data_IF_556575736731
#
_entry.id   IF_556575736731
#
_cell.length_a   1.000
_cell.length_b   1.000
_cell.length_c   1.000
_cell.angle_alpha   90.00
_cell.angle_beta   90.00
_cell.angle_gamma   90.00
#
_symmetry.space_group_name_H-M   'P 1'
#
loop_
_entity.id
_entity.type
_entity.pdbx_description
1 polymer ?
#
# COMPACT_ATOMS: atom_id res chain seq x y z
N UNK A 1 11.29 -21.73 -19.69
CA UNK A 1 10.36 -21.34 -18.93
C UNK A 1 10.14 -19.76 -18.84
N UNK A 2 8.52 -19.59 -18.38
CA UNK A 2 8.36 -17.76 -18.42
C UNK A 2 9.32 -17.52 -17.18
N UNK A 3 9.32 -16.33 -17.67
CA UNK A 3 10.12 -15.60 -16.26
C UNK A 3 9.21 -14.90 -15.15
N UNK A 4 9.94 -14.41 -14.41
CA UNK A 4 8.98 -14.08 -13.06
C UNK A 4 8.03 -12.60 -13.41
N UNK A 5 8.31 -11.84 -14.64
CA UNK A 5 7.44 -10.68 -14.56
C UNK A 5 6.44 -11.04 -15.26
N UNK A 6 6.59 -11.97 -16.40
CA UNK A 6 5.28 -12.79 -17.09
C UNK A 6 4.73 -13.67 -15.97
N UNK A 7 4.87 -14.29 -15.12
CA UNK A 7 3.94 -14.68 -14.38
C UNK A 7 3.36 -14.08 -12.84
N UNK A 8 4.23 -12.48 -12.77
CA UNK A 8 3.44 -11.03 -12.26
C UNK A 8 2.46 -10.62 -13.11
N UNK A 9 2.50 -10.43 -14.11
CA UNK A 9 1.32 -9.98 -15.11
C UNK A 9 0.36 -10.65 -14.79
N UNK A 10 0.31 -12.36 -15.31
CA UNK A 10 -0.48 -13.09 -15.36
C UNK A 10 -0.93 -13.01 -14.23
N UNK A 11 -0.43 -13.29 -12.94
CA UNK A 11 -0.62 -13.25 -11.57
C UNK A 11 -1.79 -11.74 -11.55
N UNK A 12 -1.35 -10.44 -11.36
CA UNK A 12 -2.11 -9.54 -11.66
C UNK A 12 -3.46 -9.65 -12.34
N UNK A 13 -3.49 -9.84 -13.95
CA UNK A 13 -4.24 -9.52 -14.22
C UNK A 13 -5.33 -10.47 -14.09
N UNK A 14 -5.16 -11.94 -13.61
CA UNK A 14 -6.21 -12.70 -13.40
C UNK A 14 -6.55 -13.28 -11.81
N UNK A 15 -5.86 -12.30 -11.20
CA UNK A 15 -6.26 -11.91 -9.34
C UNK A 15 -7.59 -12.27 -9.14
N UNK A 16 -8.81 -11.82 -9.52
CA UNK A 16 -9.97 -12.32 -9.55
C UNK A 16 -10.11 -13.66 -9.28
N UNK A 17 -9.55 -14.45 -10.45
CA UNK A 17 -10.18 -15.61 -11.39
C UNK A 17 -9.17 -16.44 -10.24
N UNK A 18 -7.78 -16.58 -10.20
CA UNK A 18 -7.42 -17.08 -9.17
C UNK A 18 -8.15 -17.09 -7.75
N UNK A 19 -8.63 -16.33 -6.93
CA UNK A 19 -9.16 -15.92 -6.18
C UNK A 19 -10.02 -17.14 -6.06
N UNK A 20 -10.95 -16.91 -7.03
CA UNK A 20 -12.20 -17.96 -7.27
C UNK A 20 -11.97 -19.30 -7.19
N UNK A 21 -10.74 -19.41 -8.08
CA UNK A 21 -9.83 -21.20 -8.08
C UNK A 21 -9.86 -21.44 -7.06
N UNK A 22 -8.97 -20.55 -6.17
CA UNK A 22 -8.73 -21.05 -4.51
C UNK A 22 -10.11 -21.61 -3.76
N UNK A 23 -10.68 -20.50 -3.73
CA UNK A 23 -12.33 -21.15 -3.46
C UNK A 23 -13.04 -22.39 -3.81
N UNK A 24 -12.51 -22.43 -5.22
CA UNK A 24 -13.72 -23.97 -5.71
C UNK A 24 -12.43 -24.87 -5.06
N UNK A 25 -10.97 -24.71 -4.94
CA UNK A 25 -10.25 -26.06 -4.52
C UNK A 25 -10.61 -26.17 -3.08
N UNK A 26 -10.88 -25.20 -2.17
CA UNK A 26 -11.35 -25.26 -1.19
C UNK A 26 -12.60 -26.16 -0.73
N UNK A 27 -13.65 -26.21 -1.69
CA UNK A 27 -14.36 -27.21 -1.76
C UNK A 27 -14.40 -28.21 -1.82
N UNK A 28 -13.77 -27.97 -2.92
CA UNK A 28 -13.02 -29.62 -3.27
C UNK A 28 -12.60 -30.92 -2.17
N UNK A 29 -11.59 -29.71 -1.46
CA UNK A 29 -11.04 -30.46 -0.34
C UNK A 29 -12.12 -30.66 0.66
N UNK A 30 -12.96 -29.79 0.64
CA UNK A 30 -14.34 -29.78 1.88
C UNK A 30 -14.81 -31.15 1.54
N UNK A 31 -15.46 -30.95 0.46
CA UNK A 31 -16.49 -32.87 -0.05
C UNK A 31 -15.14 -34.11 -0.01
N UNK A 32 -14.11 -33.78 -0.16
CA UNK A 32 -12.67 -34.63 -0.13
C UNK A 32 -12.56 -35.03 1.61
N UNK A 33 -13.22 -34.43 2.39
CA UNK A 33 -13.15 -34.23 3.91
C UNK A 33 -11.81 -34.05 4.53
N UNK A 34 -11.01 -32.91 3.66
CA UNK A 34 -9.47 -32.62 4.20
C UNK A 34 -9.81 -31.62 4.96
N UNK A 35 -10.47 -30.83 5.09
CA UNK A 35 -10.84 -29.80 5.51
C UNK A 35 -11.61 -29.81 7.29
N UNK A 36 -11.26 -29.77 8.14
CA UNK A 36 -12.13 -29.73 9.35
C UNK A 36 -11.29 -28.67 10.33
N UNK A 37 -12.36 -27.82 10.20
CA UNK A 37 -12.33 -26.56 11.05
C UNK A 37 -12.81 -26.75 12.83
N UNK A 38 -11.85 -27.87 12.73
CA UNK A 38 -11.72 -27.88 14.52
C UNK A 38 -10.52 -26.92 15.18
N UNK A 39 -9.31 -26.94 14.75
CA UNK A 39 -8.17 -26.55 14.97
C UNK A 39 -7.46 -25.50 13.64
N UNK A 40 -7.24 -24.23 13.50
CA UNK A 40 -6.29 -23.59 12.78
C UNK A 40 -5.44 -22.72 13.74
N UNK A 41 -4.26 -22.37 12.78
CA UNK A 41 -3.28 -21.80 12.89
C UNK A 41 -2.93 -20.32 11.92
N UNK A 42 -3.03 -19.55 12.78
CA UNK A 42 -2.41 -18.34 11.76
C UNK A 42 -1.08 -17.66 11.92
N UNK A 43 -0.59 -17.82 11.47
CA UNK A 43 0.92 -17.10 10.86
C UNK A 43 1.22 -16.24 9.84
N UNK A 44 2.21 -15.12 10.42
CA UNK A 44 2.60 -14.17 9.50
C UNK A 44 4.05 -14.00 8.86
N UNK A 45 4.16 -13.92 8.17
CA UNK A 45 5.41 -13.40 7.32
C UNK A 45 6.07 -12.69 6.38
N UNK A 46 7.12 -11.78 6.36
CA UNK A 46 7.75 -10.83 5.89
C UNK A 46 8.11 -11.06 4.50
N UNK A 47 7.10 -11.13 3.08
CA UNK A 47 7.28 -10.90 1.80
C UNK A 47 8.71 -9.89 1.06
N UNK A 48 9.64 -9.88 1.16
CA UNK A 48 10.25 -9.40 0.41
C UNK A 48 9.18 -8.14 -0.97
N UNK A 49 9.07 -7.05 -1.55
CA UNK A 49 8.74 -6.35 -2.25
C UNK A 49 10.21 -6.29 -3.63
N UNK A 50 10.04 -6.70 -4.94
CA UNK A 50 10.99 -6.36 -5.55
C UNK A 50 11.18 -4.89 -6.33
N UNK A 51 11.68 -3.85 -5.03
CA UNK A 51 11.96 -2.58 -4.53
C UNK A 51 13.05 -2.19 -3.74
N UNK A 52 13.71 -1.45 -4.25
CA UNK A 52 14.78 -0.76 -3.83
C UNK A 52 14.49 -0.11 -2.52
N UNK A 53 14.77 -0.12 -1.41
CA UNK A 53 15.20 0.75 -0.43
C UNK A 53 15.60 2.26 -0.73
N UNK A 54 16.39 2.20 -1.89
CA UNK A 54 17.46 3.37 -2.11
C UNK A 54 16.27 4.24 -2.69
N UNK A 55 14.80 3.46 -3.38
CA UNK A 55 13.93 4.21 -4.10
C UNK A 55 12.50 5.00 -3.13
N UNK A 56 12.56 4.52 -1.72
CA UNK A 56 12.26 5.06 -0.44
C UNK A 56 12.44 6.40 -0.52
N UNK A 57 11.99 7.48 -0.57
CA UNK A 57 12.14 8.70 -0.07
C UNK A 57 11.32 9.36 1.30
N UNK A 58 11.62 10.03 2.06
CA UNK A 58 11.00 10.52 2.84
C UNK A 58 9.83 11.85 2.51
N UNK A 59 8.79 12.74 3.22
CA UNK A 59 8.12 13.09 3.05
C UNK A 59 8.95 14.70 3.17
N UNK A 60 9.63 14.51 3.88
CA UNK A 60 10.37 15.92 4.42
C UNK A 60 11.40 15.97 3.13
N UNK A 61 11.88 15.09 2.19
CA UNK A 61 13.08 14.73 1.58
C UNK A 61 12.51 15.05 -0.05
N UNK A 62 10.96 14.61 0.19
CA UNK A 62 9.93 15.21 -1.28
C UNK A 62 9.75 16.36 -1.43
N UNK A 63 9.65 17.14 0.08
CA UNK A 63 9.11 18.56 -0.32
C UNK A 63 10.46 19.25 -0.43
N UNK A 64 11.25 19.52 -0.31
CA UNK A 64 12.57 19.44 -0.52
C UNK A 64 13.23 19.59 -1.88
N UNK A 65 13.12 18.46 -2.08
CA UNK A 65 13.33 18.14 -3.27
C UNK A 65 12.07 18.87 -4.67
N UNK A 66 11.04 19.08 -4.03
CA UNK A 66 10.20 19.51 -4.67
C UNK A 66 10.54 20.95 -5.04
N UNK A 67 10.88 21.79 -4.50
CA UNK A 67 10.97 23.13 -4.63
C UNK A 67 12.35 23.39 -4.77
N UNK A 68 13.45 22.67 -5.12
CA UNK A 68 14.67 22.57 -5.91
C UNK A 68 14.09 22.32 -7.56
N UNK A 69 13.81 20.97 -7.88
CA UNK A 69 13.09 20.72 -8.89
C UNK A 69 12.28 22.10 -9.43
N UNK A 70 11.15 22.32 -8.85
CA UNK A 70 10.58 23.21 -9.44
C UNK A 70 11.36 24.65 -10.08
N UNK A 71 11.99 25.04 -9.02
CA UNK A 71 12.96 26.31 -9.44
C UNK A 71 13.79 25.96 -11.07
N UNK A 72 14.71 24.46 -11.08
CA UNK A 72 15.32 24.46 -12.06
C UNK A 72 14.40 24.27 -13.02
N UNK A 73 13.25 23.81 -13.35
CA UNK A 73 12.33 23.63 -14.59
C UNK A 73 11.81 25.14 -14.67
N UNK A 74 11.68 25.98 -13.96
CA UNK A 74 11.25 27.34 -13.75
C UNK A 74 12.48 28.32 -14.92
N UNK A 75 13.78 28.04 -14.22
CA UNK A 75 14.63 28.69 -14.86
C UNK A 75 14.81 27.66 -16.73
N UNK A 76 14.94 26.74 -16.74
CA UNK A 76 15.06 26.10 -17.88
C UNK A 76 13.82 27.00 -18.61
N UNK A 77 12.65 26.65 -18.04
CA UNK A 77 11.64 27.33 -19.13
C UNK A 77 11.43 28.95 -19.49
N UNK A 78 11.89 29.61 -18.46
CA UNK A 78 12.60 30.81 -18.77
C UNK A 78 13.66 30.92 -19.85
N UNK A 79 14.82 30.42 -19.72
CA UNK A 79 15.78 29.55 -20.69
C UNK A 79 15.31 30.01 -22.24
N UNK A 80 14.20 28.77 -21.88
CA UNK A 80 14.19 28.39 -23.11
C UNK A 80 12.91 29.46 -24.27
N UNK A 81 12.29 30.22 -23.34
CA UNK A 81 11.31 31.41 -23.67
C UNK A 81 11.98 32.59 -24.12
N UNK A 82 13.22 32.60 -23.65
CA UNK A 82 14.19 33.70 -23.95
C UNK A 82 15.12 33.36 -25.31
N UNK A 83 15.15 32.20 -25.67
CA UNK A 83 15.82 31.26 -26.60
C UNK A 83 14.52 31.55 -27.98
N UNK A 84 13.73 31.29 -27.30
CA UNK A 84 12.58 31.18 -28.34
C UNK A 84 12.16 32.82 -28.75
N UNK A 85 11.96 33.74 -28.27
CA UNK A 85 12.70 35.22 -28.61
C UNK A 85 13.75 35.79 -29.26
N UNK A 86 14.63 35.17 -28.90
CA UNK A 86 15.74 35.71 -29.74
C UNK A 86 15.95 34.53 -30.92
N UNK A 87 15.37 33.47 -31.57
CA UNK A 87 15.17 32.46 -32.59
C UNK A 87 14.27 33.33 -33.03
N UNK A 88 12.86 33.89 -33.25
CA UNK A 88 11.37 34.59 -33.48
C UNK A 88 12.44 35.40 -34.09
N UNK A 89 12.83 36.61 -33.59
CA UNK A 89 13.50 37.67 -33.94
C UNK A 89 14.49 37.24 -35.07
N UNK A 90 15.58 36.52 -35.17
CA UNK A 90 16.21 35.81 -36.10
C UNK A 90 15.74 35.41 -37.43
N UNK A 91 15.00 34.32 -37.15
CA UNK A 91 14.41 33.20 -38.23
C UNK A 91 12.89 33.26 -38.64
N UNK A 92 12.12 34.03 -38.07
CA UNK A 92 10.42 34.59 -38.19
C UNK A 92 9.80 33.04 -37.49
N UNK A 93 8.12 33.62 -37.26
CA UNK A 93 7.20 33.15 -36.06
C UNK A 93 6.83 31.68 -36.81
N UNK A 94 7.47 31.50 -38.14
CA UNK A 94 6.85 30.01 -38.54
C UNK A 94 7.62 28.68 -39.12
N UNK A 95 9.16 28.54 -38.56
CA UNK A 95 9.99 27.92 -38.40
C UNK A 95 10.66 27.39 -36.99
N UNK A 96 9.88 26.54 -36.43
CA UNK A 96 10.48 25.54 -35.07
C UNK A 96 11.49 24.56 -35.23
N UNK A 97 12.68 24.96 -35.42
CA UNK A 97 13.42 23.81 -36.02
C UNK A 97 14.06 22.69 -34.94
N UNK A 98 13.93 22.48 -33.50
CA UNK A 98 14.10 21.51 -32.85
C UNK A 98 13.06 21.39 -31.46
N UNK A 99 12.61 19.77 -30.86
CA UNK A 99 12.05 19.76 -30.57
C UNK A 99 12.86 19.53 -29.05
N UNK A 100 12.18 19.49 -27.72
CA UNK A 100 13.11 19.24 -26.78
C UNK A 100 13.48 17.83 -26.22
N UNK A 101 14.65 17.54 -26.09
CA UNK A 101 15.21 16.80 -25.94
C UNK A 101 15.24 16.09 -24.91
N UNK A 102 15.09 14.65 -24.78
CA UNK A 102 14.92 13.52 -24.00
C UNK A 102 15.36 13.99 -22.55
N UNK A 103 16.51 14.45 -22.22
CA UNK A 103 16.81 15.07 -21.23
C UNK A 103 15.69 15.70 -20.23
N UNK A 104 14.77 16.67 -20.71
CA UNK A 104 13.96 17.25 -19.95
C UNK A 104 12.92 17.10 -19.83
N UNK A 105 13.05 15.78 -20.65
CA UNK A 105 12.24 15.10 -20.25
C UNK A 105 12.00 13.85 -18.92
N UNK A 106 13.03 13.50 -18.47
CA UNK A 106 13.64 13.46 -17.20
C UNK A 106 13.19 14.35 -15.96
N UNK A 107 12.86 15.62 -16.10
CA UNK A 107 13.06 16.19 -14.33
C UNK A 107 11.54 16.62 -14.25
N UNK A 108 10.96 16.87 -15.05
CA UNK A 108 9.32 17.12 -15.37
C UNK A 108 8.96 15.94 -14.74
N UNK A 109 8.87 14.44 -14.95
CA UNK A 109 8.41 13.13 -15.28
C UNK A 109 9.20 12.58 -13.54
N UNK A 110 10.02 13.62 -13.04
CA UNK A 110 10.24 12.84 -11.85
C UNK A 110 9.41 13.73 -10.84
N UNK A 111 9.52 15.68 -11.30
CA UNK A 111 8.58 16.53 -10.24
C UNK A 111 6.90 16.15 -10.43
N UNK A 112 6.89 15.22 -11.20
CA UNK A 112 4.97 15.12 -11.50
C UNK A 112 5.06 13.80 -10.27
N UNK A 113 5.96 12.71 -10.82
CA UNK A 113 5.91 11.61 -9.80
C UNK A 113 6.02 11.56 -8.40
N UNK A 114 7.34 12.87 -7.98
CA UNK A 114 7.22 13.23 -6.35
C UNK A 114 5.72 14.16 -6.27
N UNK A 115 5.35 14.55 -6.94
CA UNK A 115 4.05 15.39 -6.47
C UNK A 115 3.11 14.52 -6.25
N UNK A 116 2.38 13.35 -6.95
CA UNK A 116 2.26 12.14 -7.01
C UNK A 116 2.28 11.57 -5.52
N UNK A 117 3.56 11.35 -5.58
CA UNK A 117 4.01 10.35 -3.93
C UNK A 117 3.71 11.06 -2.54
N UNK A 118 3.38 12.98 -2.73
CA UNK A 118 3.42 13.64 -1.81
C UNK A 118 2.16 13.62 -1.56
N UNK A 119 1.14 13.67 -2.42
CA UNK A 119 -0.25 13.76 -2.24
C UNK A 119 -0.56 12.59 -1.90
N UNK A 120 -0.13 11.71 -2.56
CA UNK A 120 -0.65 9.75 -1.56
C UNK A 120 -0.46 9.89 -0.56
N UNK A 121 1.09 10.44 0.33
CA UNK A 121 0.69 10.69 1.85
C UNK A 121 0.27 11.26 2.49
N UNK A 122 -0.17 12.43 1.63
CA UNK A 122 -1.68 13.39 2.29
C UNK A 122 -2.55 12.79 2.39
N UNK A 123 -3.11 12.22 1.66
CA UNK A 123 -4.18 11.86 1.14
C UNK A 123 -4.35 10.68 2.51
N UNK A 124 -3.07 9.35 2.17
CA UNK A 124 -3.40 8.38 3.74
C UNK A 124 -2.86 8.97 4.81
N UNK A 125 -2.87 10.38 5.28
CA UNK A 125 -2.05 10.51 6.66
C UNK A 125 -4.03 10.92 6.83
N UNK A 126 -4.79 12.18 6.11
CA UNK A 126 -5.73 12.34 5.85
C UNK A 126 -7.07 11.51 6.06
N UNK A 127 -6.89 10.00 6.13
CA UNK A 127 -8.03 9.06 5.88
C UNK A 127 -7.98 8.31 7.24
N UNK A 128 -6.38 8.38 7.84
CA UNK A 128 -5.95 7.66 9.11
C UNK A 128 -6.17 8.92 10.33
N UNK A 129 -6.06 9.92 9.72
CA UNK A 129 -6.71 11.17 11.04
C UNK A 129 -8.20 11.01 10.81
N UNK A 130 -8.99 11.11 9.53
CA UNK A 130 -10.33 10.69 9.86
C UNK A 130 -10.95 9.29 10.47
N UNK A 131 -10.40 8.22 10.06
CA UNK A 131 -10.71 6.86 10.66
C UNK A 131 -10.42 6.93 12.40
N UNK A 132 -9.59 7.54 12.92
CA UNK A 132 -8.90 7.45 14.18
C UNK A 132 -9.36 8.88 15.03
N UNK A 133 -10.40 9.70 14.35
CA UNK A 133 -11.57 10.79 15.18
C UNK A 133 -12.74 10.24 15.04
N UNK A 134 -13.59 9.47 13.84
CA UNK A 134 -14.44 8.70 13.66
C UNK A 134 -14.45 7.38 15.25
N UNK A 135 -13.70 6.94 15.24
CA UNK A 135 -13.35 5.51 16.28
C UNK A 135 -13.37 5.98 17.48
N UNK A 136 -12.58 7.21 17.89
CA UNK A 136 -12.70 7.85 19.29
C UNK A 136 -13.91 8.41 19.57
N UNK A 137 -14.81 9.72 18.74
CA UNK A 137 -15.64 9.88 18.66
C UNK A 137 -17.28 8.97 18.45
N UNK A 138 -17.06 8.04 18.37
CA UNK A 138 -18.01 6.31 18.38
C UNK A 138 -17.86 6.12 19.65
N UNK A 139 -16.45 5.66 20.48
CA UNK A 139 -16.17 5.16 21.45
C UNK A 139 -16.97 6.35 22.81
N UNK A 140 -16.76 7.74 22.72
CA UNK A 140 -17.36 8.62 23.16
C UNK A 140 -18.94 9.06 23.11
N UNK A 141 -19.47 7.90 22.49
CA UNK A 141 -20.79 7.61 22.37
C UNK A 141 -21.43 8.91 21.56
N UNK A 142 -20.56 10.15 21.11
CA UNK A 142 -21.40 11.14 20.44
C UNK A 142 -22.26 10.92 19.28
N UNK A 143 -22.84 12.06 18.90
CA UNK A 143 -23.90 11.80 17.75
C UNK A 143 -23.68 12.09 16.67
N UNK A 144 -24.08 11.52 15.51
CA UNK A 144 -23.72 11.48 14.00
C UNK A 144 -22.98 12.90 13.43
N UNK A 145 -23.99 14.34 14.00
CA UNK A 145 -23.41 15.19 13.13
C UNK A 145 -22.30 15.90 14.16
N UNK A 146 -21.96 15.48 15.46
CA UNK A 146 -20.88 15.53 15.98
C UNK A 146 -19.57 15.04 15.18
N UNK A 147 -19.85 13.57 14.63
CA UNK A 147 -19.21 12.99 14.54
C UNK A 147 -18.15 13.19 13.11
N UNK A 148 -19.49 13.50 12.03
CA UNK A 148 -19.14 14.04 10.89
C UNK A 148 -17.94 15.58 11.05
N UNK A 149 -18.17 16.33 11.94
CA UNK A 149 -17.65 17.19 11.90
C UNK A 149 -16.59 17.11 12.34
N UNK A 150 -16.03 16.51 13.90
CA UNK A 150 -14.56 16.05 14.37
C UNK A 150 -13.67 15.19 12.45
N UNK A 151 -14.00 14.19 11.98
CA UNK A 151 -13.71 13.32 11.11
C UNK A 151 -13.31 14.75 10.11
N UNK A 152 -13.94 15.65 9.74
CA UNK A 152 -13.97 16.74 8.73
C UNK A 152 -12.80 17.54 9.17
N UNK A 153 -12.51 17.91 10.62
CA UNK A 153 -12.00 18.76 11.22
C UNK A 153 -10.25 18.01 11.32
N UNK A 154 -10.28 16.52 11.30
CA UNK A 154 -9.13 16.03 11.51
C UNK A 154 -8.56 15.85 10.14
N UNK A 155 -9.40 15.49 9.18
CA UNK A 155 -8.64 15.28 7.78
C UNK A 155 -8.12 16.66 7.39
N UNK A 156 -8.69 17.64 7.95
CA UNK A 156 -8.27 19.38 7.36
C UNK A 156 -6.72 19.81 7.70
N UNK A 157 -6.72 19.03 9.05
CA UNK A 157 -5.18 19.55 10.04
C UNK A 157 -4.52 18.81 9.26
N UNK A 158 -4.94 17.53 8.90
CA UNK A 158 -4.23 16.17 8.60
C UNK A 158 -2.59 16.38 7.79
N UNK A 159 -1.57 16.06 8.48
CA UNK A 159 -0.21 16.30 7.81
C UNK A 159 0.63 15.49 8.01
N UNK A 160 1.08 14.26 7.19
CA UNK A 160 1.68 13.64 6.83
C UNK A 160 3.28 13.88 8.03
N UNK A 161 3.58 12.27 8.82
CA UNK A 161 4.79 12.59 9.50
C UNK A 161 6.03 13.16 8.71
N UNK A 162 7.05 13.78 9.10
CA UNK A 162 8.22 14.08 8.19
C UNK A 162 8.79 12.57 7.62
N UNK A 163 8.69 11.64 8.83
CA UNK A 163 9.69 10.08 8.37
C UNK A 163 8.72 9.23 7.57
N UNK A 164 7.05 9.49 7.18
CA UNK A 164 6.34 8.61 6.31
C UNK A 164 7.33 8.66 5.45
N UNK A 165 7.45 7.46 4.15
CA UNK A 165 8.11 7.02 3.19
C UNK A 165 6.94 6.24 2.26
N UNK A 166 7.62 6.78 1.20
CA UNK A 166 6.69 6.23 -0.28
C UNK A 166 7.77 5.27 -1.19
N UNK A 167 7.31 4.70 -1.55
CA UNK A 167 8.70 3.75 -2.73
C UNK A 167 7.92 4.04 -4.14
N UNK A 168 8.86 4.47 -4.92
CA UNK A 168 8.35 5.18 -6.05
C UNK A 168 8.30 4.16 -7.34
N UNK A 169 8.91 2.57 -7.13
CA UNK A 169 8.79 1.41 -7.63
C UNK A 169 7.34 0.78 -7.32
N UNK A 170 7.60 0.67 -5.69
CA UNK A 170 6.43 0.02 -5.61
C UNK A 170 5.63 0.87 -4.49
N UNK A 171 4.83 1.54 -4.55
CA UNK A 171 4.12 2.57 -3.70
C UNK A 171 3.32 2.21 -2.74
N UNK A 172 3.07 0.73 -2.90
CA UNK A 172 2.01 -0.49 -1.66
C UNK A 172 2.88 -0.85 -0.72
N UNK A 173 4.36 -1.85 -1.16
CA UNK A 173 5.05 -1.73 -0.13
C UNK A 173 5.50 -0.80 1.17
N UNK A 174 6.10 -1.33 1.99
CA UNK A 174 6.47 -0.39 3.36
C UNK A 174 7.88 -1.47 3.70
N UNK A 175 8.78 -0.58 4.45
CA UNK A 175 9.60 -1.04 5.15
C UNK A 175 9.90 -1.92 6.33
N UNK A 176 9.69 -2.79 6.25
CA UNK A 176 9.52 -3.67 7.48
C UNK A 176 10.60 -4.28 8.40
N UNK A 177 10.82 -4.77 9.40
CA UNK A 177 12.10 -5.35 10.06
C UNK A 177 11.76 -6.83 9.55
N UNK A 178 12.64 -7.86 8.63
CA UNK A 178 12.38 -8.95 8.68
C UNK A 178 13.18 -10.04 9.97
N UNK A 179 13.36 -11.31 10.15
CA UNK A 179 13.54 -12.35 10.45
C UNK A 179 15.34 -12.23 10.29
N UNK A 180 15.36 -11.96 9.66
CA UNK A 180 17.47 -11.91 9.58
C UNK A 180 17.97 -10.41 10.45
N UNK A 181 17.07 -9.12 10.84
CA UNK A 181 17.08 -8.46 12.03
C UNK A 181 17.24 -6.95 11.27
N UNK A 182 17.28 -7.06 10.10
CA UNK A 182 17.59 -6.35 8.92
C UNK A 182 16.54 -5.57 8.61
N UNK A 183 16.00 -4.34 8.07
CA UNK A 183 15.02 -3.84 7.07
C UNK A 183 15.36 -3.79 5.91
N UNK A 184 13.73 -4.03 5.42
CA UNK A 184 13.74 -4.68 3.62
C UNK A 184 12.58 -3.42 3.26
N UNK A 185 12.42 -3.52 2.01
CA UNK A 185 10.86 -2.86 1.21
C UNK A 185 10.60 -4.33 1.21
N UNK A 186 9.34 -4.55 1.85
CA UNK A 186 8.08 -5.88 2.31
C UNK A 186 6.74 -5.81 2.16
N UNK A 187 5.99 -6.81 2.10
CA UNK A 187 4.36 -6.73 2.36
C UNK A 187 4.43 -7.65 3.90
N UNK A 188 3.35 -8.02 4.46
CA UNK A 188 3.15 -8.60 5.10
C UNK A 188 2.14 -9.97 4.64
N UNK A 189 2.35 -10.73 4.57
CA UNK A 189 1.63 -11.82 4.53
C UNK A 189 1.61 -12.22 5.27
N UNK A 190 -0.02 -13.03 5.74
CA UNK A 190 -0.45 -13.82 6.64
C UNK A 190 -1.19 -15.00 5.58
N UNK A 191 -1.65 -16.23 6.66
CA UNK A 191 -1.95 -17.57 6.18
C UNK A 191 -2.78 -18.13 7.17
N UNK A 192 -4.01 -18.57 6.98
CA UNK A 192 -4.48 -19.62 7.79
C UNK A 192 -4.26 -20.56 7.60
N UNK A 193 -4.03 -22.11 8.49
CA UNK A 193 -3.79 -23.17 8.21
C UNK A 193 -4.58 -24.33 9.20
N UNK A 194 -5.20 -25.19 8.43
CA UNK A 194 -6.21 -26.17 8.79
C UNK A 194 -5.34 -26.99 9.58
N UNK A 195 -5.01 -27.43 10.73
CA UNK A 195 -4.22 -27.98 11.61
C UNK A 195 -4.13 -29.35 11.17
N UNK A 196 -4.84 -30.31 10.74
CA UNK A 196 -5.16 -32.03 10.42
C UNK A 196 -5.02 -32.33 9.26
N UNK A 197 -4.97 -31.22 8.49
CA UNK A 197 -5.18 -31.52 7.05
C UNK A 197 -3.93 -30.45 6.11
N UNK A 198 -3.50 -29.70 7.15
CA UNK A 198 -2.53 -28.49 6.74
C UNK A 198 -3.00 -27.61 5.01
N UNK A 199 -3.98 -27.91 4.95
CA UNK A 199 -4.84 -26.86 3.82
C UNK A 199 -5.06 -25.28 4.30
N UNK A 200 -4.72 -24.66 3.62
CA UNK A 200 -4.63 -23.11 3.95
C UNK A 200 -6.15 -22.93 3.73
N UNK A 201 -6.77 -22.22 4.43
CA UNK A 201 -8.00 -21.95 4.21
C UNK A 201 -8.26 -20.49 4.17
N UNK A 202 -7.09 -19.33 4.40
CA UNK A 202 -7.28 -17.97 4.44
C UNK A 202 -6.06 -17.52 4.12
N UNK A 203 -5.10 -16.15 3.30
CA UNK A 203 -4.28 -16.27 2.62
C UNK A 203 -4.80 -14.71 2.81
N UNK A 204 -3.70 -13.78 3.01
CA UNK A 204 -3.99 -12.10 2.64
C UNK A 204 -2.69 -11.72 2.46
N UNK A 205 -2.15 -10.80 2.28
CA UNK A 205 -1.15 -9.40 2.13
C UNK A 205 -1.67 -8.00 2.33
N UNK A 206 -1.19 -7.38 3.26
CA UNK A 206 -0.90 -6.46 3.32
C UNK A 206 0.21 -5.31 3.71
N UNK A 207 -0.04 -4.12 3.96
CA UNK A 207 1.40 -3.41 4.05
C UNK A 207 1.80 -2.90 5.99
N UNK A 208 0.99 -3.52 6.60
CA UNK A 208 1.24 -3.35 7.83
C UNK A 208 2.25 -4.16 8.60
N UNK A 209 3.12 -3.57 9.38
CA UNK A 209 4.17 -4.23 9.87
C UNK A 209 4.06 -5.55 11.28
N UNK A 210 2.84 -4.84 11.89
CA UNK A 210 2.57 -5.71 13.01
C UNK A 210 1.40 -6.60 12.66
N UNK A 211 1.46 -7.93 13.10
CA UNK A 211 0.26 -8.73 13.08
C UNK A 211 -1.27 -8.48 13.90
N UNK A 212 -0.83 -8.01 14.52
CA UNK A 212 -2.21 -7.37 15.63
C UNK A 212 -3.61 -7.39 14.79
N UNK A 213 -3.79 -6.11 14.08
CA UNK A 213 -4.66 -5.81 12.90
C UNK A 213 -5.29 -7.48 12.09
N UNK A 214 -4.50 -8.30 12.03
CA UNK A 214 -5.19 -9.41 11.48
C UNK A 214 -5.97 -10.89 11.88
N UNK A 215 -5.69 -10.61 13.06
CA UNK A 215 -6.13 -11.49 13.61
C UNK A 215 -8.03 -11.51 13.24
N UNK A 216 -8.61 -11.03 13.25
CA UNK A 216 -10.01 -10.50 13.13
C UNK A 216 -10.54 -11.13 11.16
N UNK A 217 -9.94 -9.95 10.65
CA UNK A 217 -10.10 -10.26 9.24
C UNK A 217 -9.78 -11.46 8.96
N UNK A 218 -8.40 -12.30 9.22
CA UNK A 218 -8.23 -13.61 8.65
C UNK A 218 -9.37 -14.66 8.81
N UNK A 219 -9.71 -14.47 10.77
CA UNK A 219 -11.01 -15.39 10.99
C UNK A 219 -12.22 -15.09 9.90
N UNK A 220 -12.47 -14.08 9.97
CA UNK A 220 -13.46 -13.69 8.97
C UNK A 220 -13.49 -14.48 7.41
N UNK A 221 -12.29 -13.88 6.84
CA UNK A 221 -12.17 -14.70 5.39
C UNK A 221 -11.89 -16.03 5.52
N UNK A 222 -11.80 -16.57 6.47
CA UNK A 222 -11.76 -18.17 7.44
C UNK A 222 -13.17 -18.61 6.74
N UNK A 223 -14.19 -18.04 7.88
CA UNK A 223 -15.43 -18.75 7.71
C UNK A 223 -15.89 -17.91 6.31
N UNK A 224 -16.01 -17.15 5.65
CA UNK A 224 -16.49 -16.58 4.27
C UNK A 224 -15.95 -17.67 3.36
N UNK A 225 -14.41 -18.18 3.24
CA UNK A 225 -14.38 -19.22 2.15
C UNK A 225 -15.07 -20.52 2.71
N UNK A 226 -15.34 -20.59 3.56
CA UNK A 226 -15.40 -22.51 4.09
C UNK A 226 -16.69 -21.99 4.68
N UNK A 227 -17.58 -21.26 4.66
CA UNK A 227 -19.02 -21.22 5.28
C UNK A 227 -18.92 -21.65 6.93
N UNK A 228 -18.14 -22.00 7.75
CA UNK A 228 -18.20 -22.39 9.06
C UNK A 228 -16.87 -21.82 9.72
N UNK A 229 -16.87 -21.21 11.12
CA UNK A 229 -16.01 -20.74 12.31
C UNK A 229 -15.51 -22.00 12.69
N UNK A 230 -13.76 -21.31 13.02
CA UNK A 230 -13.15 -22.77 13.55
C UNK A 230 -13.33 -22.63 14.58
N UNK A 231 -13.16 -23.87 15.19
CA UNK A 231 -13.98 -24.06 16.90
C UNK A 231 -12.56 -23.37 17.69
N UNK A 232 -10.99 -23.76 17.12
CA UNK A 232 -10.31 -22.88 17.72
C UNK A 232 -9.17 -22.50 17.03
N UNK A 233 -8.78 -21.14 17.28
CA UNK A 233 -7.54 -20.47 16.27
C UNK A 233 -6.40 -20.84 17.15
N UNK A 234 -5.26 -20.62 16.47
CA UNK A 234 -3.80 -20.48 17.15
C UNK A 234 -3.65 -19.51 16.67
N UNK A 235 -1.99 -18.55 17.31
CA UNK A 235 -2.25 -17.06 17.06
C UNK A 235 -0.88 -17.09 17.83
N UNK A 236 -0.03 -16.49 17.37
CA UNK A 236 1.37 -16.24 18.03
C UNK A 236 1.42 -14.71 18.91
N UNK A 237 2.00 -14.64 19.57
CA UNK A 237 1.85 -13.24 20.92
C UNK A 237 1.18 -12.09 20.20
N UNK A 238 2.25 -11.94 19.07
CA UNK A 238 2.09 -10.51 17.86
C UNK A 238 0.62 -10.18 17.32
N UNK A 239 -0.29 -11.29 17.56
CA UNK A 239 -1.98 -10.91 17.15
C UNK A 239 -2.46 -10.39 18.51
N UNK A 240 -1.93 -10.28 19.96
CA UNK A 240 -2.99 -10.22 21.12
C UNK A 240 -3.31 -8.94 21.23
N UNK A 241 -4.33 -8.47 20.89
CA UNK A 241 -4.52 -7.34 21.74
C UNK A 241 -6.13 -7.32 22.82
N UNK A 242 -6.25 -5.85 23.59
CA UNK A 242 -7.40 -5.80 24.02
C UNK A 242 -8.84 -6.18 23.24
N UNK A 243 -8.49 -5.40 22.11
CA UNK A 243 -9.75 -5.22 20.90
C UNK A 243 -9.81 -6.43 20.52
N UNK A 244 -8.97 -7.93 20.26
CA UNK A 244 -8.74 -8.79 19.44
C UNK A 244 -9.73 -9.73 20.27
N UNK A 245 -9.29 -9.69 21.79
CA UNK A 245 -9.71 -10.33 22.89
C UNK A 245 -11.11 -10.58 23.18
N UNK A 246 -11.94 -8.67 22.92
CA UNK A 246 -13.23 -8.75 23.14
C UNK A 246 -14.08 -8.77 21.54
N UNK A 247 -12.77 -9.25 20.58
CA UNK A 247 -13.79 -9.52 19.38
C UNK A 247 -14.04 -10.96 18.84
N UNK A 248 -13.08 -11.68 19.24
CA UNK A 248 -12.87 -13.09 19.44
C UNK A 248 -13.47 -14.51 19.67
#
# INVERSE_FOLDING_TARGET
>A
APDFRSIARFRKRHLSALGHLFVQALALCQAAGMVKLGRVALDGTKLRANASRRKAMSYARMSEKEKILAQEVSELLAEAEAIDKAEDAKYGKDRRGDELPEELRRRETRLAAIREAKQALEDEARERAEAAAEAKAQDQGEDADTVAERVAQAGEKAVPKPKAQRNFTDPESRIMKTSDGAFHQCYNAQAVVDAEHQVIVAADVNDCAADVGNLIPMTEQTIDNTGHAPTQLLADAGYSSEDNLAQA
#
